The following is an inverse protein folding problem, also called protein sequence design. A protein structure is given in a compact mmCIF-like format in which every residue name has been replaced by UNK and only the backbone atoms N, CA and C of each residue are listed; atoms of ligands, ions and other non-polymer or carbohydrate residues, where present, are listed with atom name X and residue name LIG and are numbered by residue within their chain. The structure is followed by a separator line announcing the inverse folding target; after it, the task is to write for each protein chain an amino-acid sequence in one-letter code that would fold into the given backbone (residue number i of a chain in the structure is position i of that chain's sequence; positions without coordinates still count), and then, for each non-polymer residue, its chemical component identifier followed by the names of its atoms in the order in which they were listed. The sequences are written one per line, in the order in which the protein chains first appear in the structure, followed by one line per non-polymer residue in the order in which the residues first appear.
data_IF_490563210448
#
_entry.id   IF_490563210448
#
_cell.length_a   1.000
_cell.length_b   1.000
_cell.length_c   1.000
_cell.angle_alpha   90.00
_cell.angle_beta   90.00
_cell.angle_gamma   90.00
#
_symmetry.space_group_name_H-M   'P 1'
#
loop_
_entity.id
_entity.type
_entity.pdbx_description
1 polymer ?
#
# COMPACT_ATOMS: atom_id res chain seq x y z
N UNK A 1 -25.25 -13.33 -9.18
CA UNK A 1 -23.85 -12.41 -9.45
C UNK A 1 -24.07 -11.80 -10.43
N UNK A 2 -24.81 -10.42 -10.52
CA UNK A 2 -24.97 -9.69 -11.92
C UNK A 2 -23.65 -9.41 -11.91
N UNK A 3 -23.12 -9.04 -13.20
CA UNK A 3 -21.99 -8.50 -14.16
C UNK A 3 -22.30 -6.89 -13.85
N UNK A 4 -22.16 -6.29 -12.60
CA UNK A 4 -22.02 -4.96 -12.50
C UNK A 4 -21.08 -4.54 -12.86
N UNK A 5 -21.14 -3.30 -13.34
CA UNK A 5 -19.57 -2.55 -14.20
C UNK A 5 -18.34 -2.70 -12.85
N UNK A 6 -17.11 -3.03 -13.29
CA UNK A 6 -16.37 -3.44 -12.25
C UNK A 6 -15.84 -2.28 -11.76
N UNK A 7 -15.94 -2.42 -10.25
CA UNK A 7 -15.02 -1.32 -9.49
C UNK A 7 -13.94 -0.79 -9.84
N UNK A 8 -13.63 0.47 -10.16
CA UNK A 8 -12.92 1.21 -10.40
C UNK A 8 -11.82 0.86 -9.32
N UNK A 9 -10.20 0.40 -9.83
CA UNK A 9 -9.60 -0.46 -8.72
C UNK A 9 -8.24 0.60 -8.77
N UNK A 10 -7.87 0.78 -7.48
CA UNK A 10 -7.22 1.70 -6.41
C UNK A 10 -6.46 1.00 -5.96
N UNK A 11 -4.81 0.95 -6.18
CA UNK A 11 -3.48 0.22 -5.27
C UNK A 11 -3.12 1.39 -4.00
N UNK A 12 -3.51 0.54 -2.91
CA UNK A 12 -3.03 1.53 -1.64
C UNK A 12 -2.09 0.82 -0.88
N UNK A 13 -0.60 1.76 -0.56
CA UNK A 13 0.03 1.19 0.74
C UNK A 13 0.48 1.56 1.56
N UNK A 14 0.50 0.83 2.43
CA UNK A 14 0.78 1.26 4.05
C UNK A 14 1.69 1.12 4.36
N UNK A 15 2.27 2.25 4.88
CA UNK A 15 3.34 2.65 5.27
C UNK A 15 3.68 3.47 7.04
N UNK A 16 4.51 2.42 7.58
CA UNK A 16 4.49 2.70 9.53
C UNK A 16 5.61 2.56 9.86
N UNK A 17 5.81 2.99 11.01
CA UNK A 17 6.99 2.80 11.54
C UNK A 17 6.80 0.91 12.69
N UNK A 18 7.92 0.91 12.65
CA UNK A 18 7.57 -0.64 13.30
C UNK A 18 6.80 -0.98 14.69
N UNK A 19 5.69 -1.46 14.69
CA UNK A 19 5.31 -1.69 16.10
C UNK A 19 3.60 -0.24 15.74
N UNK A 20 3.83 0.08 14.89
CA UNK A 20 2.58 1.56 14.74
C UNK A 20 1.24 0.51 14.31
N UNK A 21 1.32 -0.86 14.51
CA UNK A 21 0.23 -1.87 14.42
C UNK A 21 -0.63 -1.68 12.92
N UNK A 22 0.33 -1.82 11.94
CA UNK A 22 0.01 -2.18 10.33
C UNK A 22 -0.66 -3.21 9.84
N UNK A 23 -0.33 -4.45 10.10
CA UNK A 23 -0.84 -5.75 9.90
C UNK A 23 -2.24 -5.58 10.41
N UNK A 24 -1.94 -5.26 11.74
CA UNK A 24 -3.27 -5.66 12.86
C UNK A 24 -4.49 -4.48 12.50
N UNK A 25 -4.37 -2.95 11.95
CA UNK A 25 -5.35 -2.86 11.39
C UNK A 25 -5.71 -2.94 9.52
N UNK A 26 -4.68 -3.51 9.01
CA UNK A 26 -5.08 -3.81 7.10
C UNK A 26 -5.90 -5.17 7.54
N UNK A 27 -5.54 -6.19 8.87
CA UNK A 27 -6.09 -7.26 8.95
C UNK A 27 -8.07 -6.83 9.76
N UNK A 28 -7.73 -6.03 10.15
CA UNK A 28 -9.48 -6.16 11.05
C UNK A 28 -10.14 -4.90 9.95
N UNK A 29 -9.32 -3.98 8.90
CA UNK A 29 -10.25 -3.74 8.02
C UNK A 29 -11.03 -4.28 7.09
N UNK A 30 -9.87 -5.41 6.56
CA UNK A 30 -10.22 -5.77 5.78
C UNK A 30 -11.72 -7.20 5.97
N UNK A 31 -11.46 -7.15 7.46
CA UNK A 31 -12.53 -8.35 8.43
C UNK A 31 -13.66 -7.85 8.37
N UNK A 32 -13.61 -6.56 8.85
CA UNK A 32 -15.00 -5.51 9.05
C UNK A 32 -15.51 -4.96 7.40
N UNK A 33 -14.86 -5.84 6.26
CA UNK A 33 -15.21 -5.20 5.21
C UNK A 33 -15.71 -6.41 4.25
N UNK A 34 -15.77 -7.70 5.22
CA UNK A 34 -16.24 -8.89 5.00
C UNK A 34 -14.92 -9.68 3.79
N UNK A 35 -13.74 -9.50 3.56
CA UNK A 35 -12.69 -9.61 3.05
C UNK A 35 -12.18 -11.00 3.54
N UNK A 36 -12.64 -11.18 4.99
CA UNK A 36 -11.90 -12.56 5.61
C UNK A 36 -12.99 -13.56 6.12
N UNK A 37 -13.45 -14.50 5.73
CA UNK A 37 -14.46 -15.31 6.72
C UNK A 37 -14.45 -15.29 8.08
N UNK A 38 -15.62 -15.52 8.89
CA UNK A 38 -15.47 -15.61 10.38
C UNK A 38 -14.57 -16.64 10.77
N UNK A 39 -14.70 -17.80 9.64
CA UNK A 39 -14.33 -19.57 9.78
C UNK A 39 -12.19 -19.31 9.84
N UNK A 40 -12.20 -18.41 8.88
CA UNK A 40 -10.73 -18.41 8.65
C UNK A 40 -10.04 -17.28 9.91
N UNK A 41 -11.01 -16.20 9.96
CA UNK A 41 -10.49 -15.50 11.56
C UNK A 41 -10.33 -16.43 12.53
N UNK A 42 -11.71 -17.57 12.89
CA UNK A 42 -11.62 -18.10 14.17
C UNK A 42 -10.06 -19.26 13.75
N UNK A 43 -9.85 -19.65 12.91
CA UNK A 43 -8.37 -20.65 12.70
C UNK A 43 -7.40 -19.63 12.86
N UNK A 44 -7.15 -18.45 12.50
CA UNK A 44 -6.30 -17.52 12.97
C UNK A 44 -6.05 -16.93 14.31
N UNK A 45 -6.93 -16.68 15.09
CA UNK A 45 -7.43 -16.57 16.68
C UNK A 45 -6.56 -18.00 17.12
N UNK A 46 -7.10 -19.25 16.70
CA UNK A 46 -6.85 -19.94 17.72
C UNK A 46 -5.37 -20.49 17.22
N UNK A 47 -4.63 -20.22 15.99
CA UNK A 47 -2.94 -20.21 16.12
C UNK A 47 -2.79 -19.08 16.51
N UNK A 48 -2.80 -18.23 16.51
CA UNK A 48 -2.28 -16.98 17.74
C UNK A 48 -2.69 -16.89 18.98
N UNK A 49 -3.71 -17.67 19.71
CA UNK A 49 -3.51 -18.20 21.06
C UNK A 49 -3.02 -19.52 21.64
N UNK A 50 -2.70 -20.51 20.47
CA UNK A 50 -1.59 -21.45 20.63
C UNK A 50 0.03 -21.01 21.12
N UNK A 51 0.25 -19.96 20.56
CA UNK A 51 1.10 -19.28 20.33
C UNK A 51 1.31 -17.99 21.52
N UNK A 52 0.41 -17.93 22.34
CA UNK A 52 0.41 -17.39 23.57
C UNK A 52 0.39 -15.62 22.64
N UNK A 53 0.09 -15.37 21.88
CA UNK A 53 -0.05 -13.93 20.79
C UNK A 53 -1.46 -13.64 20.55
N UNK A 54 -3.00 -13.77 21.82
CA UNK A 54 -3.97 -13.63 20.78
C UNK A 54 -4.34 -12.05 20.06
N UNK A 55 -3.70 -11.19 20.76
CA UNK A 55 -3.55 -9.94 20.02
C UNK A 55 -3.25 -9.57 18.32
N UNK A 56 -2.94 -10.49 18.04
CA UNK A 56 -2.06 -11.17 16.60
C UNK A 56 -2.54 -11.62 15.60
N UNK A 57 -4.10 -11.88 16.12
CA UNK A 57 -4.72 -12.96 14.98
C UNK A 57 -5.06 -11.96 13.61
N UNK A 58 -5.37 -10.45 13.83
CA UNK A 58 -5.52 -9.89 12.08
C UNK A 58 -4.09 -10.01 11.56
N UNK A 59 -3.12 -9.48 12.64
CA UNK A 59 -1.41 -9.38 12.28
C UNK A 59 -1.65 -10.44 11.41
N UNK A 60 -1.72 -12.02 11.52
CA UNK A 60 -1.40 -13.24 11.22
C UNK A 60 -2.21 -13.74 9.27
N UNK A 61 -3.39 -13.00 9.45
CA UNK A 61 -3.84 -12.68 7.97
C UNK A 61 -3.19 -12.11 7.24
N UNK A 62 -2.42 -10.97 7.44
CA UNK A 62 -1.28 -10.11 6.51
C UNK A 62 0.08 -10.70 6.18
N UNK A 63 0.53 -11.18 7.84
CA UNK A 63 1.96 -11.83 7.85
C UNK A 63 1.65 -13.82 7.86
N UNK A 64 1.84 -14.13 6.59
CA UNK A 64 1.71 -15.17 5.93
C UNK A 64 3.10 -15.98 5.89
N UNK A 65 4.16 -15.43 5.83
CA UNK A 65 5.72 -15.80 6.20
C UNK A 65 5.57 -16.14 7.44
N UNK A 66 6.06 -17.61 7.71
CA UNK A 66 6.53 -18.10 8.93
C UNK A 66 7.42 -17.21 10.08
N UNK A 67 8.37 -16.87 9.66
CA UNK A 67 9.78 -15.87 9.77
C UNK A 67 9.10 -14.14 10.02
N UNK A 68 7.81 -13.89 9.23
CA UNK A 68 7.17 -12.44 9.83
C UNK A 68 6.55 -12.76 10.93
N UNK A 69 5.56 -13.96 11.14
CA UNK A 69 4.89 -14.40 12.30
C UNK A 69 6.04 -13.91 13.83
N UNK A 70 7.28 -14.83 13.54
CA UNK A 70 8.08 -15.26 14.66
C UNK A 70 8.82 -13.88 15.09
N UNK A 71 9.10 -13.48 14.11
CA UNK A 71 10.08 -11.46 14.43
C UNK A 71 8.85 -10.56 14.51
N UNK A 72 7.60 -11.03 13.88
CA UNK A 72 6.55 -9.47 14.36
C UNK A 72 6.76 -8.41 13.28
N UNK A 73 7.23 -8.71 12.31
CA UNK A 73 7.54 -7.73 11.47
C UNK A 73 7.42 -8.16 9.86
N UNK A 74 7.12 -7.27 8.79
CA UNK A 74 7.01 -7.68 7.45
C UNK A 74 8.51 -7.33 6.52
N UNK A 75 8.41 -8.73 5.87
CA UNK A 75 9.74 -8.88 5.65
C UNK A 75 9.67 -8.50 4.05
N UNK A 76 8.60 -8.90 2.98
CA UNK A 76 8.31 -8.80 2.21
C UNK A 76 7.15 -7.89 1.71
N UNK A 77 7.26 -7.21 0.46
CA UNK A 77 5.63 -6.24 0.04
C UNK A 77 4.63 -7.65 -0.23
N UNK A 78 3.62 -7.47 0.66
CA UNK A 78 2.79 -8.36 -0.05
C UNK A 78 1.32 -7.80 -0.45
N UNK A 79 0.58 -8.11 -1.39
CA UNK A 79 -0.40 -7.68 -1.69
C UNK A 79 -2.11 -8.63 -1.41
N UNK A 80 -3.11 -7.80 -0.85
CA UNK A 80 -4.18 -8.27 -0.77
C UNK A 80 -5.36 -7.39 -1.01
N UNK A 81 -6.64 -8.41 -1.34
CA UNK A 81 -7.28 -6.99 -1.96
C UNK A 81 -8.86 -7.03 -1.01
N UNK A 82 -9.42 -5.99 -1.10
CA UNK A 82 -10.51 -5.69 -0.61
C UNK A 82 -11.72 -5.01 -1.61
N UNK A 83 -12.83 -4.97 -1.14
CA UNK A 83 -13.55 -4.19 -1.48
C UNK A 83 -14.60 -3.22 -0.94
N UNK A 84 -14.81 -1.80 -1.12
CA UNK A 84 -15.61 -0.93 -0.84
C UNK A 84 -16.87 -0.94 -1.32
N UNK A 85 -17.76 0.08 -1.00
CA UNK A 85 -19.39 -0.19 -1.65
C UNK A 85 -18.90 0.51 -3.36
N UNK A 86 -18.02 1.38 -3.56
CA UNK A 86 -17.20 2.58 -4.40
C UNK A 86 -16.03 1.94 -5.84
N UNK A 87 -15.23 1.31 -4.83
CA UNK A 87 -13.77 0.99 -5.11
C UNK A 87 -13.33 -0.84 -4.58
N UNK A 88 -12.65 -1.02 -5.84
CA UNK A 88 -11.71 -2.21 -5.51
C UNK A 88 -10.30 -2.10 -5.29
N UNK A 89 -9.58 -2.56 -4.02
CA UNK A 89 -8.10 -2.20 -3.48
C UNK A 89 -7.47 -3.03 -3.27
N UNK A 90 -6.59 -3.09 -3.79
CA UNK A 90 -5.39 -3.52 -3.85
C UNK A 90 -4.65 -3.01 -2.88
N UNK A 91 -4.05 -3.50 -1.64
CA UNK A 91 -3.50 -3.18 -0.35
C UNK A 91 -1.91 -3.61 -0.40
N UNK A 92 -0.81 -2.90 -0.94
CA UNK A 92 0.38 -2.99 -1.04
C UNK A 92 1.18 -2.95 0.56
N UNK A 93 0.90 -3.96 1.42
CA UNK A 93 1.72 -4.36 2.72
C UNK A 93 2.96 -4.09 2.69
N UNK A 94 3.77 -2.76 2.35
CA UNK A 94 5.42 -2.34 2.34
C UNK A 94 5.74 -2.92 4.18
N UNK A 95 6.93 -3.26 3.91
CA UNK A 95 7.34 -3.14 5.08
C UNK A 95 7.95 -1.98 6.26
N UNK A 96 7.65 -2.25 7.60
CA UNK A 96 7.94 -0.77 8.34
C UNK A 96 9.33 -0.60 8.81
N UNK A 97 10.15 -1.45 8.58
CA UNK A 97 11.54 -1.42 8.99
C UNK A 97 12.63 -1.58 8.50
N UNK A 98 13.80 -0.83 8.43
CA UNK A 98 14.56 0.34 7.92
C UNK A 98 15.49 -0.72 6.97
N UNK A 99 15.90 -2.31 7.50
CA UNK A 99 16.28 -3.25 6.74
C UNK A 99 15.56 -3.46 5.38
N UNK A 100 14.46 -3.21 5.57
CA UNK A 100 13.78 -3.69 3.98
C UNK A 100 13.40 -2.36 3.30
N UNK A 101 14.01 -1.20 3.61
CA UNK A 101 12.96 -0.04 2.52
C UNK A 101 13.06 -0.03 1.38
N UNK A 102 14.21 -1.31 0.78
CA UNK A 102 14.10 -1.38 -0.99
C UNK A 102 13.16 -2.23 -1.23
N UNK A 103 12.37 -2.90 -0.31
CA UNK A 103 11.12 -3.73 -0.48
C UNK A 103 9.82 -2.93 -0.71
N UNK A 104 10.01 -1.54 0.57
CA UNK A 104 9.25 -0.19 -0.01
C UNK A 104 9.10 0.95 -0.26
N UNK A 105 9.89 0.75 -0.69
CA UNK A 105 10.37 1.90 -2.02
C UNK A 105 9.46 0.95 -3.47
N UNK A 106 9.91 -0.71 -3.69
CA UNK A 106 9.16 -1.19 -4.81
C UNK A 106 7.70 -0.91 -4.50
N UNK A 107 7.37 -1.25 -3.63
CA UNK A 107 5.79 -1.61 -2.99
C UNK A 107 4.90 -0.04 -3.15
N UNK A 108 5.52 1.17 -2.43
CA UNK A 108 5.08 2.39 -2.67
C UNK A 108 5.08 2.77 -4.13
N UNK A 109 5.97 2.73 -5.18
CA UNK A 109 5.99 2.28 -6.88
C UNK A 109 4.80 1.85 -7.41
N UNK A 110 4.06 1.05 -6.71
CA UNK A 110 2.94 0.47 -7.41
C UNK A 110 1.62 0.97 -6.80
N UNK A 111 1.71 2.39 -5.84
CA UNK A 111 0.69 2.47 -5.11
C UNK A 111 -0.16 3.91 -6.05
N UNK A 112 -1.47 3.87 -5.96
CA UNK A 112 -1.63 5.25 -6.32
C UNK A 112 -2.39 6.47 -5.01
N UNK A 113 -2.41 5.55 -3.72
CA UNK A 113 -2.76 6.12 -2.43
C UNK A 113 -1.43 6.14 -1.69
N UNK A 114 -1.85 6.79 -0.28
CA UNK A 114 -0.43 6.18 1.01
C UNK A 114 -1.34 6.31 1.93
N UNK A 115 -1.58 5.22 2.70
CA UNK A 115 -1.77 5.36 4.22
C UNK A 115 -0.56 5.07 5.18
N UNK A 116 -0.49 6.60 5.73
CA UNK A 116 0.59 6.49 6.65
C UNK A 116 0.30 6.79 8.22
N UNK A 117 0.93 5.62 8.74
CA UNK A 117 -0.28 5.04 10.84
C UNK A 117 1.08 5.76 11.57
N UNK A 118 0.49 6.15 12.34
CA UNK A 118 1.67 6.57 13.49
C UNK A 118 0.25 6.13 14.90
N UNK A 119 1.48 5.93 15.83
CA UNK A 119 0.82 5.49 16.97
C UNK A 119 0.56 6.94 17.79
N UNK A 120 -0.64 6.95 18.52
CA UNK A 120 -0.93 7.88 19.38
C UNK A 120 -0.09 7.57 21.12
N UNK A 121 0.54 5.82 21.17
CA UNK A 121 1.55 5.66 22.35
C UNK A 121 2.53 6.64 22.43
N UNK A 122 2.51 6.40 23.92
CA UNK A 122 3.99 7.49 24.60
C UNK A 122 4.93 7.20 24.11
N UNK A 123 6.05 7.99 23.58
CA UNK A 123 7.19 7.06 23.09
C UNK A 123 7.84 6.24 22.01
N UNK A 124 6.37 5.80 21.62
CA UNK A 124 6.38 5.44 20.21
C UNK A 124 6.04 6.51 19.08
N UNK A 125 5.16 7.54 19.29
CA UNK A 125 4.92 8.50 18.55
C UNK A 125 6.28 9.19 18.11
N UNK A 126 6.97 9.60 19.75
CA UNK A 126 8.57 10.22 19.69
C UNK A 126 9.05 9.48 18.92
N UNK A 127 9.39 8.08 19.04
CA UNK A 127 10.51 7.26 18.25
C UNK A 127 10.50 7.32 16.63
N UNK A 128 8.88 7.38 16.48
CA UNK A 128 8.28 7.07 14.89
C UNK A 128 8.84 8.07 14.33
N UNK A 129 9.17 9.94 14.89
CA UNK A 129 8.85 10.89 14.39
C UNK A 129 10.43 11.58 14.47
N UNK A 130 11.39 10.88 15.30
CA UNK A 130 12.82 11.53 15.61
C UNK A 130 13.16 11.83 14.08
N UNK A 131 13.92 13.46 14.59
CA UNK A 131 14.66 13.88 13.72
C UNK A 131 16.27 13.18 13.24
N UNK A 132 16.68 12.18 14.51
CA UNK A 132 17.95 11.72 14.13
C UNK A 132 18.78 12.64 14.35
N UNK A 133 20.41 12.11 14.82
CA UNK A 133 21.17 13.29 14.91
C UNK A 133 22.72 12.42 14.41
N UNK A 134 23.33 12.25 13.47
CA UNK A 134 24.67 12.24 12.91
C UNK A 134 25.64 12.25 13.54
N UNK A 135 25.87 13.47 14.62
CA UNK A 135 26.84 13.56 15.70
C UNK A 135 26.73 12.44 16.92
N UNK A 136 25.46 12.32 17.06
CA UNK A 136 25.41 11.85 18.43
C UNK A 136 24.48 10.01 17.71
N UNK A 137 24.58 9.84 16.76
CA UNK A 137 24.24 8.71 16.79
C UNK A 137 22.67 8.08 16.02
N UNK A 138 21.98 9.30 16.59
CA UNK A 138 20.39 8.89 16.68
C UNK A 138 20.03 8.57 15.73
N UNK A 139 19.14 7.76 15.62
CA UNK A 139 18.53 7.01 14.22
C UNK A 139 17.18 7.80 13.91
N UNK A 140 17.07 8.40 12.67
CA UNK A 140 15.78 9.36 12.34
C UNK A 140 15.06 7.96 12.07
N UNK A 141 13.91 8.55 12.65
CA UNK A 141 12.27 7.79 12.90
C UNK A 141 11.75 7.41 11.21
N UNK A 142 11.65 6.31 11.30
CA UNK A 142 10.96 5.54 9.78
C UNK A 142 9.77 6.15 9.05
N UNK A 143 9.01 6.78 10.17
CA UNK A 143 7.82 7.63 9.62
C UNK A 143 8.30 8.69 8.91
N UNK A 144 9.18 9.47 9.44
CA UNK A 144 9.93 10.55 8.55
C UNK A 144 10.10 10.24 7.46
N UNK A 145 11.11 9.13 7.30
CA UNK A 145 12.03 8.82 5.82
C UNK A 145 10.88 8.02 4.95
N UNK A 146 9.73 7.58 5.33
CA UNK A 146 8.66 7.03 4.44
C UNK A 146 7.53 8.23 4.06
N UNK A 147 7.52 9.46 4.61
CA UNK A 147 6.80 10.29 4.26
C UNK A 147 7.52 10.92 2.85
N UNK A 148 8.89 11.12 3.26
CA UNK A 148 9.54 11.79 2.26
C UNK A 148 9.91 11.05 1.23
N UNK A 149 9.75 9.56 1.37
CA UNK A 149 10.08 8.34 -0.07
C UNK A 149 8.87 8.44 -0.67
N UNK A 150 7.77 8.66 0.41
CA UNK A 150 6.23 8.47 -0.58
C UNK A 150 6.04 10.00 -1.47
N UNK A 151 6.79 10.91 -0.57
CA UNK A 151 6.55 12.58 -1.99
C UNK A 151 7.63 12.68 -2.71
N UNK A 152 8.75 11.70 -2.70
CA UNK A 152 9.54 11.52 -3.63
C UNK A 152 9.25 10.58 -5.44
N UNK A 153 8.32 9.52 -4.71
CA UNK A 153 8.11 8.56 -5.06
C UNK A 153 6.46 9.15 -6.30
N UNK A 154 6.37 10.20 -6.09
CA UNK A 154 5.09 11.45 -6.82
C UNK A 154 3.59 10.83 -6.19
N UNK A 155 4.00 10.52 -5.20
CA UNK A 155 2.36 9.65 -4.76
C UNK A 155 1.57 11.03 -4.10
N UNK A 156 0.69 11.18 -4.59
CA UNK A 156 0.08 12.48 -4.22
C UNK A 156 -1.37 12.74 -3.12
N UNK A 157 -1.78 11.56 -2.95
CA UNK A 157 -3.04 11.59 -2.05
C UNK A 157 -2.26 10.59 -1.01
N UNK A 158 -1.99 11.56 0.10
CA UNK A 158 -2.44 10.80 1.73
C UNK A 158 -2.82 10.87 2.59
N UNK A 159 -2.83 9.99 3.20
CA UNK A 159 -4.16 9.66 4.25
C UNK A 159 -3.28 9.58 5.56
N UNK A 160 -2.85 10.46 6.77
CA UNK A 160 -2.50 10.06 8.70
C UNK A 160 -3.52 9.19 8.94
N UNK A 161 -3.45 8.08 9.38
CA UNK A 161 -3.88 7.72 10.11
C UNK A 161 -3.30 7.64 11.98
N UNK A 162 -4.00 8.20 12.76
CA UNK A 162 -3.65 8.25 14.48
C UNK A 162 -3.82 7.03 14.75
N UNK A 163 -3.25 6.04 15.15
CA UNK A 163 -3.53 4.75 15.63
C UNK A 163 -3.16 4.53 17.00
N UNK A 164 -3.56 2.98 17.36
CA UNK A 164 -3.44 3.36 18.84
C UNK A 164 -4.44 4.22 19.80
N UNK A 165 -5.17 4.84 19.39
CA UNK A 165 -6.07 5.67 20.36
C UNK A 165 -6.34 5.70 21.71
N UNK A 166 -6.60 4.05 21.85
CA UNK A 166 -7.06 3.25 23.07
C UNK A 166 -5.92 3.22 24.00
N UNK A 167 -4.38 3.17 24.03
CA UNK A 167 -3.47 3.14 24.62
C UNK A 167 -3.64 5.16 25.43
N UNK A 168 -4.14 5.84 25.07
CA UNK A 168 -3.89 7.23 25.41
C UNK A 168 -5.27 7.53 25.78
N UNK A 169 -6.03 6.73 26.08
CA UNK A 169 -7.59 6.91 26.89
C UNK A 169 -8.16 7.78 26.17
N UNK A 170 -7.78 8.07 24.46
CA UNK A 170 -8.81 8.64 23.44
C UNK A 170 -8.71 10.27 23.48
N UNK A 171 -7.45 10.72 23.90
CA UNK A 171 -7.09 11.94 24.27
C UNK A 171 -7.07 12.88 23.12
N UNK A 172 -7.45 14.00 23.18
CA UNK A 172 -7.71 14.76 22.28
C UNK A 172 -6.82 15.92 21.69
N UNK A 173 -6.27 15.72 23.26
CA UNK A 173 -4.95 16.71 23.65
C UNK A 173 -3.47 15.99 22.77
N UNK A 174 -3.28 14.79 23.27
CA UNK A 174 -2.64 14.03 22.49
C UNK A 174 -2.94 13.82 20.78
N UNK A 175 -4.07 13.75 20.22
CA UNK A 175 -4.11 13.52 19.30
C UNK A 175 -3.82 14.70 18.45
N UNK A 176 -4.25 16.09 18.52
CA UNK A 176 -3.44 17.28 18.31
C UNK A 176 -2.32 17.69 18.01
N UNK A 177 -1.22 17.16 19.29
CA UNK A 177 -0.17 17.51 19.35
C UNK A 177 0.48 16.58 17.85
N UNK A 178 -0.04 15.49 18.07
CA UNK A 178 0.70 14.38 16.90
C UNK A 178 0.28 15.06 15.57
N UNK A 179 -1.27 15.60 15.53
CA UNK A 179 -1.39 16.30 14.43
C UNK A 179 -0.69 17.59 14.28
N UNK A 180 -0.23 17.76 15.03
CA UNK A 180 0.73 19.13 14.21
C UNK A 180 1.51 18.89 14.04
N UNK A 181 2.46 17.77 14.79
CA UNK A 181 4.15 17.75 14.29
C UNK A 181 4.43 16.93 12.90
N UNK A 182 3.02 15.98 12.90
CA UNK A 182 2.98 15.07 11.51
C UNK A 182 2.57 16.09 10.23
N UNK A 183 1.63 17.14 10.64
CA UNK A 183 1.85 18.62 9.38
C UNK A 183 2.83 19.34 9.25
N UNK A 184 3.69 19.27 9.79
CA UNK A 184 5.15 20.25 9.94
C UNK A 184 6.01 19.06 8.67
N UNK A 185 5.51 17.72 9.22
CA UNK A 185 6.78 16.53 8.76
C UNK A 185 6.12 16.58 7.03
N UNK A 186 4.65 16.19 6.95
CA UNK A 186 4.25 16.13 5.73
C UNK A 186 4.63 17.08 4.84
N UNK A 187 4.48 18.60 5.23
CA UNK A 187 4.92 19.53 4.59
C UNK A 187 5.86 19.68 4.07
N UNK A 188 6.88 19.20 4.94
CA UNK A 188 9.01 19.29 4.71
C UNK A 188 8.56 17.59 3.27
N UNK A 189 8.07 17.07 3.51
CA UNK A 189 8.36 16.05 2.54
C UNK A 189 7.31 16.38 0.97
N UNK A 190 6.58 17.43 1.04
CA UNK A 190 6.13 18.04 -0.09
C UNK A 190 4.84 17.87 -0.04
N UNK A 191 3.72 17.56 0.41
CA UNK A 191 2.33 16.95 0.47
C UNK A 191 2.06 18.60 1.39
N UNK A 192 0.66 18.71 0.61
CA UNK A 192 -0.15 19.90 1.01
C UNK A 192 -0.66 19.67 2.36
N UNK A 193 -0.61 20.00 3.46
CA UNK A 193 -1.52 19.79 4.70
C UNK A 193 -3.16 19.29 5.12
N UNK A 194 -3.22 20.76 3.87
CA UNK A 194 -4.80 20.82 3.54
C UNK A 194 -5.67 19.74 2.84
N UNK A 195 -5.00 18.84 1.94
CA UNK A 195 -5.69 17.49 1.61
C UNK A 195 -5.38 16.45 2.01
N UNK A 196 -4.69 16.43 3.11
CA UNK A 196 -4.61 15.24 3.63
C UNK A 196 -5.19 15.09 5.00
N UNK A 197 -6.12 14.08 5.16
CA UNK A 197 -6.96 13.83 6.05
C UNK A 197 -5.96 13.22 7.39
N UNK A 198 -6.80 13.73 8.93
CA UNK A 198 -5.94 13.34 9.96
C UNK A 198 -7.28 12.49 10.63
N UNK A 199 -7.20 10.86 10.81
CA UNK A 199 -7.82 10.02 11.28
C UNK A 199 -7.70 9.27 12.82
N UNK A 200 -8.17 9.69 13.77
CA UNK A 200 -7.85 9.15 15.30
C UNK A 200 -8.95 7.45 15.03
N UNK A 201 -8.65 6.60 15.16
CA UNK A 201 -8.79 5.22 15.53
C UNK A 201 -7.90 3.87 16.54
N UNK A 202 -8.46 2.80 16.42
CA UNK A 202 -7.57 1.98 17.23
C UNK A 202 -7.92 0.66 16.04
N UNK A 203 -6.95 0.60 15.60
CA UNK A 203 -6.68 -0.90 14.65
C UNK A 203 -7.34 -2.17 15.75
N UNK A 204 -6.64 -2.15 17.13
CA UNK A 204 -7.07 -3.15 17.68
C UNK A 204 -8.52 -3.26 17.90
N UNK A 205 -9.23 -2.29 18.76
CA UNK A 205 -10.64 -2.12 18.91
C UNK A 205 -11.90 -2.14 17.57
N UNK A 206 -10.84 -1.82 16.57
CA UNK A 206 -12.14 -1.40 15.28
C UNK A 206 -12.56 -0.25 15.49
N UNK A 207 -12.06 0.63 16.46
CA UNK A 207 -12.88 1.99 17.14
C UNK A 207 -12.84 3.31 15.49
N UNK A 208 -13.63 3.25 14.89
CA UNK A 208 -12.76 4.69 14.12
C UNK A 208 -12.76 4.00 12.57
N UNK A 209 -12.61 2.93 12.57
CA UNK A 209 -12.23 1.94 11.13
C UNK A 209 -13.04 2.47 10.11
N UNK A 210 -14.33 1.51 10.18
CA UNK A 210 -15.65 1.42 9.72
C UNK A 210 -16.66 2.50 10.21
N UNK A 211 -16.70 2.00 11.29
CA UNK A 211 -18.31 3.24 12.01
C UNK A 211 -17.61 3.90 12.82
N UNK A 212 -17.97 5.59 13.01
CA UNK A 212 -17.64 5.97 13.71
C UNK A 212 -17.82 5.44 15.53
N UNK A 213 -16.67 5.90 16.26
CA UNK A 213 -16.29 6.02 17.19
C UNK A 213 -17.15 6.67 18.42
N UNK A 214 -17.68 6.34 19.30
CA UNK A 214 -18.17 7.53 20.37
C UNK A 214 -17.40 7.72 21.68
N UNK A 215 -16.10 6.83 21.32
CA UNK A 215 -15.26 7.18 22.30
C UNK A 215 -14.82 8.57 22.33
N UNK A 216 -14.87 8.92 20.83
CA UNK A 216 -14.13 10.49 20.90
C UNK A 216 -15.04 11.67 20.10
N UNK A 217 -15.95 11.68 21.31
CA UNK A 217 -16.97 12.93 20.84
C UNK A 217 -16.47 14.27 20.30
N UNK A 218 -14.69 14.28 20.93
CA UNK A 218 -14.39 15.60 20.57
C UNK A 218 -13.85 15.40 18.86
N UNK A 219 -14.07 14.48 18.35
CA UNK A 219 -13.54 14.36 17.29
C UNK A 219 -14.40 14.63 16.46
N UNK A 220 -14.36 15.83 15.12
CA UNK A 220 -16.13 16.32 14.57
C UNK A 220 -15.43 16.01 13.38
N UNK A 221 -14.66 14.60 12.73
CA UNK A 221 -14.30 14.33 11.49
C UNK A 221 -13.38 15.18 11.09
N UNK A 222 -12.93 14.93 9.53
CA UNK A 222 -11.67 15.29 8.70
C UNK A 222 -12.54 15.93 7.59
N UNK A 223 -11.44 17.43 7.32
CA UNK A 223 -12.06 18.22 6.07
C UNK A 223 -10.96 18.20 4.92
N UNK A 224 -10.93 17.73 3.69
CA UNK A 224 -9.97 17.57 2.80
C UNK A 224 -10.36 18.42 1.55
N UNK A 225 -9.27 19.63 1.49
CA UNK A 225 -9.60 20.17 0.42
C UNK A 225 -8.79 19.47 -0.53
N UNK A 226 -9.25 18.78 -1.64
CA UNK A 226 -8.61 17.63 -2.89
C UNK A 226 -8.05 18.55 -4.00
N UNK A 227 -9.10 19.98 -4.25
CA UNK A 227 -8.86 21.07 -5.30
C UNK A 227 -9.66 21.91 -4.95
N UNK A 228 -9.74 23.27 -5.75
CA UNK A 228 -9.92 24.32 -5.31
C UNK A 228 -11.29 24.40 -5.60
N UNK A 229 -12.05 23.57 -5.64
CA UNK A 229 -13.70 23.38 -6.00
C UNK A 229 -13.92 21.90 -5.32
N UNK A 230 -13.30 21.12 -4.89
CA UNK A 230 -13.27 19.78 -4.54
C UNK A 230 -13.08 20.01 -3.20
N UNK A 231 -13.97 19.63 -1.86
CA UNK A 231 -14.04 19.78 -0.63
C UNK A 231 -14.27 18.54 -0.22
N UNK A 232 -13.98 17.38 0.49
CA UNK A 232 -14.18 16.31 1.34
C UNK A 232 -14.32 16.21 2.84
N UNK A 233 -15.39 15.53 3.39
CA UNK A 233 -15.03 15.14 4.65
C UNK A 233 -15.57 14.10 5.29
N UNK A 234 -15.44 13.44 6.37
CA UNK A 234 -15.50 12.14 7.29
C UNK A 234 -15.29 12.43 8.43
N UNK A 235 -15.62 10.77 8.69
CA UNK A 235 -15.02 10.62 10.33
C UNK A 235 -14.37 9.58 10.47
N UNK A 236 -14.27 8.19 9.32
CA UNK A 236 -13.50 7.13 9.50
C UNK A 236 -12.50 6.81 8.70
N UNK A 237 -11.76 5.91 8.94
CA UNK A 237 -10.30 5.40 7.81
C UNK A 237 -10.85 5.33 6.57
N UNK A 238 -12.48 4.48 7.01
CA UNK A 238 -12.89 4.17 5.53
C UNK A 238 -13.51 5.59 4.78
N UNK A 239 -14.21 5.92 5.74
CA UNK A 239 -14.39 7.66 4.41
C UNK A 239 -13.18 8.15 4.19
N UNK A 240 -12.31 8.40 4.87
CA UNK A 240 -11.61 8.65 4.39
C UNK A 240 -10.61 8.50 3.15
N UNK A 241 -10.79 6.63 3.27
CA UNK A 241 -10.31 5.99 1.76
C UNK A 241 -11.34 6.09 0.63
N UNK A 242 -12.92 6.28 1.27
CA UNK A 242 -14.08 6.79 -0.27
C UNK A 242 -13.95 7.88 -0.53
N UNK A 243 -13.23 8.74 0.19
CA UNK A 243 -13.40 10.07 -0.40
C UNK A 243 -12.28 10.84 -1.10
N UNK A 244 -10.66 10.60 -0.19
CA UNK A 244 -9.74 11.41 -0.70
C UNK A 244 -9.34 10.45 -1.68
N UNK A 245 -9.32 8.46 -1.38
CA UNK A 245 -8.41 7.62 -2.41
C UNK A 245 -9.33 7.70 -3.73
N UNK A 246 -9.25 8.43 -4.55
CA UNK A 246 -9.77 8.28 -5.98
C UNK A 246 -8.71 7.99 -7.17
N UNK A 247 -9.38 7.12 -7.54
CA UNK A 247 -8.03 6.54 -9.00
C UNK A 247 -8.03 7.73 -9.49
N UNK A 248 -6.50 7.40 -10.33
CA UNK A 248 -5.85 8.83 -10.87
C UNK A 248 -6.63 8.31 -12.22
N UNK A 249 -6.19 9.85 -13.14
CA UNK A 249 -6.51 9.21 -14.85
C UNK A 249 -5.84 8.30 -15.27
N UNK A 250 -6.51 7.21 -16.21
CA UNK A 250 -6.02 5.86 -16.56
C UNK A 250 -5.96 6.26 -18.39
N UNK A 251 -4.93 5.89 -18.73
CA UNK A 251 -4.61 6.25 -20.25
C UNK A 251 -4.34 4.86 -21.03
N UNK A 252 -5.40 3.86 -21.09
CA UNK A 252 -5.27 2.94 -22.05
C UNK A 252 -5.17 2.86 -23.16
N UNK A 253 -5.28 3.92 -24.02
CA UNK A 253 -5.39 4.04 -25.54
C UNK A 253 -3.71 4.87 -25.37
N UNK A 254 -3.10 5.38 -24.60
CA UNK A 254 -1.90 5.46 -24.94
C UNK A 254 -0.63 4.24 -24.89
N UNK A 255 0.40 4.83 -25.94
CA UNK A 255 1.47 3.28 -25.90
C UNK A 255 1.82 2.54 -24.66
N UNK A 256 1.70 1.10 -24.38
CA UNK A 256 2.16 0.36 -23.10
C UNK A 256 3.56 0.61 -22.47
N UNK A 257 3.17 0.90 -21.33
CA UNK A 257 4.71 1.48 -20.74
C UNK A 257 4.28 0.64 -18.96
N UNK A 258 4.61 -0.22 -18.69
CA UNK A 258 5.05 -0.88 -18.04
C UNK A 258 6.94 -1.21 -17.07
N UNK A 259 7.10 -0.39 -15.99
CA UNK A 259 8.05 -0.26 -15.21
C UNK A 259 8.43 -1.30 -14.33
N UNK A 260 9.15 -2.62 -14.83
CA UNK A 260 9.64 -3.13 -14.00
C UNK A 260 10.18 -3.25 -12.68
N UNK A 261 8.99 -3.85 -11.62
CA UNK A 261 9.77 -4.10 -10.33
C UNK A 261 10.60 -4.94 -9.55
N UNK A 262 10.26 -6.46 -10.13
CA UNK A 262 10.65 -7.66 -10.05
C UNK A 262 10.52 -8.46 -10.95
N UNK A 263 11.79 -9.20 -10.74
CA UNK A 263 11.83 -10.64 -11.62
C UNK A 263 12.36 -11.86 -10.91
N UNK A 264 11.64 -13.04 -11.41
CA UNK A 264 11.44 -14.37 -10.15
C UNK A 264 11.49 -15.47 -10.88
N UNK A 265 12.28 -16.21 -11.30
CA UNK A 265 12.56 -17.66 -11.31
C UNK A 265 11.14 -18.37 -10.75
N UNK A 266 10.22 -18.72 -11.14
CA UNK A 266 9.40 -19.71 -11.15
C UNK A 266 9.40 -21.17 -11.36
N UNK A 267 9.65 -22.02 -10.43
CA UNK A 267 9.03 -23.59 -10.61
C UNK A 267 8.44 -24.39 -11.43
N UNK A 268 8.40 -24.52 -12.73
CA UNK A 268 7.30 -24.97 -13.73
C UNK A 268 6.63 -23.99 -14.20
N UNK A 269 6.93 -22.10 -13.92
CA UNK A 269 6.18 -21.68 -15.05
C UNK A 269 7.56 -21.02 -15.70
N UNK A 270 8.70 -20.63 -15.13
CA UNK A 270 10.16 -19.83 -15.75
C UNK A 270 9.99 -18.37 -15.13
N UNK A 271 10.82 -17.66 -16.00
CA UNK A 271 11.14 -15.85 -15.18
C UNK A 271 9.63 -15.37 -15.53
N UNK A 272 9.10 -14.88 -14.36
CA UNK A 272 8.19 -14.24 -14.55
C UNK A 272 8.65 -12.79 -14.11
N UNK A 273 8.38 -11.62 -14.76
CA UNK A 273 8.36 -10.53 -14.70
C UNK A 273 7.16 -9.42 -14.23
N UNK A 274 7.21 -9.15 -13.45
CA UNK A 274 6.34 -8.11 -12.51
C UNK A 274 6.54 -6.67 -12.69
N UNK A 275 5.18 -5.88 -12.43
CA UNK A 275 5.65 -4.35 -12.80
C UNK A 275 3.89 -3.98 -12.72
N UNK A 276 3.77 -3.08 -12.81
CA UNK A 276 2.80 -2.16 -13.00
C UNK A 276 2.42 -1.53 -14.39
N UNK A 277 1.25 -1.20 -14.97
CA UNK A 277 0.32 -1.23 -15.82
C UNK A 277 0.30 0.78 -15.72
N UNK A 278 1.48 1.41 -16.40
CA UNK A 278 1.50 3.09 -15.70
C UNK A 278 0.34 3.50 -16.93
N UNK A 279 0.29 3.11 -18.56
CA UNK A 279 -0.34 3.84 -19.33
C UNK A 279 -0.36 2.32 -20.68
N UNK A 280 -1.76 2.04 -21.62
CA UNK A 280 -1.77 1.31 -22.12
C UNK A 280 -2.07 -0.02 -22.01
N UNK A 281 -2.49 -1.09 -22.93
CA UNK A 281 -2.97 -2.30 -22.64
C UNK A 281 -1.77 -3.54 -22.66
N UNK A 282 -1.77 -4.66 -21.94
CA UNK A 282 -0.80 -5.59 -22.44
C UNK A 282 -2.03 -6.80 -22.12
N UNK A 283 -2.21 -7.56 -23.59
CA UNK A 283 -2.67 -8.70 -23.51
C UNK A 283 -1.78 -10.04 -23.66
N UNK A 284 -2.45 -11.30 -23.51
CA UNK A 284 -1.73 -12.15 -23.43
C UNK A 284 -1.28 -12.58 -24.82
N UNK A 285 -0.30 -13.09 -25.62
CA UNK A 285 -0.33 -13.12 -26.96
C UNK A 285 0.78 -12.02 -27.15
N UNK A 286 0.63 -11.05 -26.82
CA UNK A 286 1.39 -9.88 -27.69
C UNK A 286 2.88 -9.97 -27.80
N UNK A 287 3.55 -9.34 -28.55
CA UNK A 287 5.07 -8.96 -28.30
C UNK A 287 5.45 -8.11 -28.31
N UNK A 288 6.45 -8.11 -26.92
CA UNK A 288 7.19 -6.58 -25.85
C UNK A 288 8.47 -6.58 -26.21
N UNK A 289 8.94 -5.60 -25.96
CA UNK A 289 10.11 -5.11 -26.33
C UNK A 289 10.34 -4.50 -24.59
N UNK A 290 11.89 -4.50 -24.46
CA UNK A 290 12.45 -3.81 -23.17
C UNK A 290 13.26 -2.65 -23.61
N UNK A 291 13.09 -1.72 -22.63
CA UNK A 291 14.06 -0.09 -22.72
C UNK A 291 15.67 -0.79 -22.82
N UNK A 292 15.66 -1.59 -22.21
CA UNK A 292 17.46 -2.64 -22.17
C UNK A 292 17.70 -2.97 -23.60
N UNK A 293 18.83 -2.29 -24.63
CA UNK A 293 19.56 -2.58 -25.58
C UNK A 293 19.61 -4.05 -25.98
N UNK A 294 19.15 -4.98 -27.25
CA UNK A 294 19.30 -6.27 -27.14
C UNK A 294 17.86 -7.09 -26.80
N UNK A 295 16.75 -6.94 -26.32
CA UNK A 295 15.99 -7.24 -25.51
C UNK A 295 14.30 -7.23 -25.96
N UNK A 296 14.47 -7.46 -26.98
CA UNK A 296 13.54 -7.23 -28.02
C UNK A 296 12.47 -8.56 -28.46
N UNK A 297 11.18 -8.85 -28.81
CA UNK A 297 10.14 -9.92 -29.57
C UNK A 297 9.97 -11.29 -28.37
N UNK A 298 10.18 -10.25 -27.53
CA UNK A 298 9.48 -10.92 -26.20
C UNK A 298 8.25 -11.31 -26.21
N UNK A 299 7.68 -12.60 -26.11
CA UNK A 299 6.05 -13.28 -26.51
C UNK A 299 5.50 -12.95 -24.45
N UNK A 300 4.00 -12.47 -24.38
CA UNK A 300 3.51 -12.81 -23.42
C UNK A 300 2.97 -13.61 -23.47
N UNK A 301 3.30 -14.81 -22.65
CA UNK A 301 2.58 -15.87 -22.76
C UNK A 301 1.32 -16.22 -21.70
N UNK A 302 1.63 -15.37 -20.42
CA UNK A 302 0.24 -15.62 -19.84
C UNK A 302 0.51 -14.04 -18.78
N UNK A 303 -0.43 -13.20 -18.45
CA UNK A 303 -0.74 -12.13 -17.64
C UNK A 303 -1.59 -12.55 -16.46
N UNK A 304 -0.83 -12.36 -15.08
CA UNK A 304 -1.73 -12.97 -14.28
C UNK A 304 -1.80 -11.57 -13.47
N UNK A 305 -2.96 -11.38 -12.02
CA UNK A 305 -2.96 -10.61 -10.73
C UNK A 305 -3.71 -11.68 -10.21
N UNK A 306 -3.18 -11.53 -8.44
CA UNK A 306 -3.33 -12.08 -7.52
C UNK A 306 -4.08 -13.85 -7.69
N UNK A 307 -2.96 -14.26 -8.27
CA UNK A 307 -2.68 -15.83 -8.91
C UNK A 307 -4.28 -16.02 -9.78
N UNK A 308 -4.42 -15.30 -10.15
CA UNK A 308 -5.35 -15.96 -11.23
C UNK A 308 -4.95 -14.92 -12.57
N UNK A 309 -4.80 -16.18 -13.75
CA UNK A 309 -4.97 -15.91 -15.19
C UNK A 309 -5.78 -14.58 -15.52
N UNK A 310 -5.53 -13.74 -15.88
CA UNK A 310 -6.12 -13.06 -17.17
C UNK A 310 -5.90 -12.46 -18.46
N UNK A 311 -6.91 -12.32 -19.49
CA UNK A 311 -6.44 -12.22 -20.96
C UNK A 311 -5.91 -10.98 -20.97
N UNK A 312 -6.37 -9.97 -20.12
CA UNK A 312 -5.34 -8.38 -20.62
C UNK A 312 -5.26 -7.85 -19.09
N UNK A 313 -4.30 -6.88 -19.13
CA UNK A 313 -4.05 -5.66 -17.93
C UNK A 313 -4.34 -4.48 -18.26
N UNK A 314 -4.95 -3.70 -17.78
CA UNK A 314 -4.82 -2.00 -18.20
C UNK A 314 -4.08 -1.35 -17.12
N UNK A 315 -3.99 0.11 -17.22
CA UNK A 315 -3.36 1.28 -16.37
C UNK A 315 -4.17 0.82 -15.28
N UNK A 316 -2.49 0.73 -13.91
CA UNK A 316 -3.12 0.77 -12.95
C UNK A 316 -3.21 -0.61 -12.24
N UNK A 317 -2.89 -1.86 -13.01
CA UNK A 317 -2.86 -3.09 -12.57
C UNK A 317 -1.54 -3.65 -12.06
N UNK A 318 -1.20 -4.12 -10.71
CA UNK A 318 -0.16 -5.24 -10.90
C UNK A 318 -0.01 -5.97 -11.54
N UNK A 319 1.09 -6.57 -12.21
CA UNK A 319 0.79 -8.07 -13.24
C UNK A 319 2.32 -8.57 -13.15
N UNK A 320 1.83 -9.68 -12.68
CA UNK A 320 3.26 -11.01 -13.37
C UNK A 320 2.98 -11.16 -14.74
N UNK A 321 4.12 -10.89 -15.13
CA UNK A 321 3.85 -11.69 -16.51
C UNK A 321 5.27 -12.86 -16.84
N UNK A 322 4.49 -14.00 -17.97
CA UNK A 322 5.66 -14.96 -17.87
C UNK A 322 5.62 -14.44 -19.24
N UNK A 323 7.17 -14.53 -19.97
CA UNK A 323 7.86 -13.69 -21.20
C UNK A 323 8.70 -14.84 -21.42
N UNK A 324 8.38 -16.04 -22.84
CA UNK A 324 9.13 -16.41 -23.83
C UNK A 324 9.69 -15.56 -24.51
N UNK A 325 11.52 -16.19 -25.31
CA UNK A 325 12.01 -15.16 -25.60
C UNK A 325 13.26 -14.75 -24.77
N UNK A 326 13.44 -14.66 -23.27
CA UNK A 326 14.06 -14.01 -22.06
C UNK A 326 15.68 -14.75 -22.66
N UNK A 327 16.71 -14.28 -23.18
CA UNK A 327 17.96 -14.48 -23.03
C UNK A 327 18.71 -14.39 -21.63
N UNK A 328 19.37 -15.47 -20.96
CA UNK A 328 19.99 -16.02 -19.54
C UNK A 328 21.26 -14.86 -19.47
N UNK A 329 21.95 -14.48 -20.69
CA UNK A 329 22.32 -13.37 -20.94
C UNK A 329 22.98 -12.19 -20.92
N UNK A 330 21.51 -11.99 -21.34
CA UNK A 330 21.04 -10.78 -21.31
C UNK A 330 19.59 -10.84 -20.64
N UNK A 331 19.36 -10.74 -19.29
CA UNK A 331 18.27 -10.81 -18.55
C UNK A 331 17.76 -9.11 -18.78
N UNK A 332 16.46 -8.57 -18.77
CA UNK A 332 16.17 -7.63 -17.73
C UNK A 332 16.66 -6.98 -16.58
N UNK A 333 15.84 -5.30 -16.00
CA UNK A 333 16.32 -5.47 -14.72
C UNK A 333 15.62 -4.81 -14.23
N UNK A 334 15.08 -4.51 -13.17
CA UNK A 334 14.45 -3.56 -11.82
C UNK A 334 14.61 -2.25 -12.63
N UNK A 335 13.46 -1.55 -13.30
CA UNK A 335 13.58 -0.27 -13.74
C UNK A 335 13.81 0.28 -15.20
N UNK A 336 14.20 -1.28 -15.60
CA UNK A 336 13.55 -1.11 -16.99
C UNK A 336 11.81 -1.07 -17.43
N UNK A 337 11.58 -0.82 -18.95
CA UNK A 337 10.39 -0.53 -19.06
C UNK A 337 9.88 -1.58 -20.31
N UNK A 338 8.80 -2.14 -19.76
CA UNK A 338 8.39 -2.77 -21.11
C UNK A 338 7.37 -2.00 -21.98
N UNK A 339 7.44 -2.42 -23.08
CA UNK A 339 6.46 -1.76 -24.30
C UNK A 339 6.10 -2.56 -25.62
N UNK A 340 4.95 -2.15 -26.35
CA UNK A 340 4.85 -3.04 -27.29
C UNK A 340 5.47 -2.72 -28.47
N UNK A 341 6.18 -4.33 -29.10
CA UNK A 341 7.53 -4.34 -29.87
C UNK A 341 6.93 -3.34 -31.19
N UNK A 342 5.94 -3.07 -31.52
CA UNK A 342 5.37 -2.05 -32.31
C UNK A 342 5.46 -0.46 -32.15
N UNK A 343 5.48 -0.09 -30.85
CA UNK A 343 5.60 1.14 -30.44
C UNK A 343 6.87 1.68 -30.57
N UNK A 344 6.97 2.75 -31.35
CA UNK A 344 8.32 3.76 -31.21
C UNK A 344 8.56 3.88 -29.49
N UNK A 345 9.70 3.11 -28.86
CA UNK A 345 10.76 4.07 -27.29
C UNK A 345 11.17 5.58 -28.14
N UNK A 346 10.31 6.49 -27.51
CA UNK A 346 10.71 7.70 -27.99
C UNK A 346 11.88 7.96 -26.72
N UNK A 347 12.95 8.18 -26.98
CA UNK A 347 14.17 8.23 -25.96
C UNK A 347 13.89 9.23 -25.32
#
# INVERSE_FOLDING_TARGET
MSEGDPKKHISLVVCVHVDAGKSTTTGHLIFKLGGISEREMQKLQTEADAQGKSSFAFAYYMDKDKAERERGVTINCTTKEFFTDSYHYTIVDAPGHRDYVKNMITGAGCADVALLLVPAEAGGFETAVAKGDHSTGEVQGQTRQHARLLGLLGIEKLIVGVNKMDSCGWSETRFNEIKEEMTKMITTAGFKPKQVPFVPFSGFSAENLVEKSDKMPWYKGFTANLSKTEVVSGYTLLDALETVAKPPKRFPEKPLRIPINGIYKIKGVGDVITGRVEQGTVNAGDVVRVSREGIENLKVFSVEMHHKTWPCAKPGDNVGMNMKGLDKMNMPKVGDVISLQSERLLP
#
